data_IF_739995030727
#
_entry.id   IF_739995030727
#
_cell.length_a   1.000
_cell.length_b   1.000
_cell.length_c   1.000
_cell.angle_alpha   90.00
_cell.angle_beta   90.00
_cell.angle_gamma   90.00
#
_symmetry.space_group_name_H-M   'P 1'
#
loop_
_entity.id
_entity.type
_entity.pdbx_description
1 polymer ?
#
# COMPACT_ATOMS: atom_id res chain seq x y z
N UNK A 1 5.23 -17.74 -25.50
CA UNK A 1 4.18 -18.15 -24.29
C UNK A 1 4.15 -16.80 -22.84
N UNK A 2 5.17 -16.40 -22.58
CA UNK A 2 5.55 -15.41 -21.81
C UNK A 2 3.99 -14.26 -21.95
N UNK A 3 4.58 -13.43 -22.99
CA UNK A 3 3.61 -12.17 -23.42
C UNK A 3 1.99 -12.57 -23.32
N UNK A 4 1.64 -13.45 -23.55
CA UNK A 4 0.01 -13.96 -23.27
C UNK A 4 -0.48 -15.11 -22.38
N UNK A 5 0.79 -15.02 -21.25
CA UNK A 5 0.29 -15.40 -19.60
C UNK A 5 0.21 -13.80 -19.30
N UNK A 6 0.70 -12.76 -19.57
CA UNK A 6 0.82 -11.68 -18.94
C UNK A 6 -0.49 -10.35 -19.03
N UNK A 7 -0.62 -10.94 -20.66
CA UNK A 7 -1.81 -10.37 -21.29
C UNK A 7 -3.27 -11.00 -20.81
N UNK A 8 -3.30 -12.15 -20.23
CA UNK A 8 -4.78 -12.78 -19.59
C UNK A 8 -4.80 -12.57 -18.24
N UNK A 9 -3.69 -12.51 -17.72
CA UNK A 9 -3.56 -11.92 -16.05
C UNK A 9 -4.08 -10.30 -15.93
N UNK A 10 -3.95 -9.03 -16.97
CA UNK A 10 -4.19 -7.96 -17.20
C UNK A 10 -5.59 -8.10 -17.22
N UNK A 11 -6.03 -9.00 -18.53
CA UNK A 11 -7.78 -9.06 -18.33
C UNK A 11 -8.33 -9.87 -17.56
N UNK A 12 -7.61 -10.49 -16.30
CA UNK A 12 -8.17 -11.00 -15.31
C UNK A 12 -8.19 -9.84 -14.21
N UNK A 13 -7.49 -8.85 -13.99
CA UNK A 13 -7.25 -7.60 -13.34
C UNK A 13 -8.11 -6.74 -13.73
N UNK A 14 -8.41 -6.50 -15.03
CA UNK A 14 -9.12 -5.65 -15.67
C UNK A 14 -10.58 -6.11 -15.34
N UNK A 15 -11.25 -7.15 -15.25
CA UNK A 15 -12.64 -8.09 -15.01
C UNK A 15 -12.89 -7.89 -13.40
N UNK A 16 -11.54 -7.85 -12.90
CA UNK A 16 -11.73 -7.92 -11.18
C UNK A 16 -12.05 -6.61 -10.70
N UNK A 17 -11.12 -5.66 -10.90
CA UNK A 17 -11.16 -4.12 -10.57
C UNK A 17 -12.79 -3.83 -11.12
N UNK A 18 -13.64 -4.25 -12.12
CA UNK A 18 -14.36 -3.64 -12.46
C UNK A 18 -15.66 -4.24 -11.76
N UNK A 19 -15.39 -5.27 -11.54
CA UNK A 19 -16.11 -5.80 -10.75
C UNK A 19 -16.61 -5.72 -9.11
N UNK A 20 -15.09 -5.29 -8.71
CA UNK A 20 -14.85 -4.53 -7.00
C UNK A 20 -15.48 -2.96 -7.54
N UNK A 21 -15.08 -2.42 -8.40
CA UNK A 21 -15.88 -1.36 -8.41
C UNK A 21 -17.18 -1.11 -8.53
N UNK A 22 -17.75 -1.69 -9.81
CA UNK A 22 -19.42 -1.61 -9.47
C UNK A 22 -20.21 -2.71 -8.45
N UNK A 23 -19.62 -3.70 -8.18
CA UNK A 23 -20.35 -4.54 -7.41
C UNK A 23 -20.31 -4.71 -5.59
N UNK A 24 -18.57 -4.50 -5.60
CA UNK A 24 -18.51 -4.76 -4.00
C UNK A 24 -18.27 -3.24 -3.31
N UNK A 25 -18.29 -2.13 -3.83
CA UNK A 25 -18.35 -0.96 -2.97
C UNK A 25 -19.83 -0.40 -3.09
N UNK A 26 -20.53 -0.74 -4.41
CA UNK A 26 -22.05 -0.45 -3.72
C UNK A 26 -22.47 -1.34 -2.65
N UNK A 27 -22.33 -2.65 -2.57
CA UNK A 27 -22.86 -3.45 -1.45
C UNK A 27 -22.49 -3.01 -0.11
N UNK A 28 -21.14 -3.14 -0.12
CA UNK A 28 -20.29 -2.56 1.60
C UNK A 28 -20.75 -1.54 2.17
N UNK A 29 -21.13 -0.23 1.01
CA UNK A 29 -21.72 0.75 1.24
C UNK A 29 -23.38 0.60 2.32
N UNK A 30 -24.25 0.08 1.04
CA UNK A 30 -25.14 -0.27 1.66
C UNK A 30 -25.37 -1.04 2.70
N UNK A 31 -24.71 -2.26 2.73
CA UNK A 31 -24.14 -2.93 4.50
C UNK A 31 -23.82 -1.86 5.18
N UNK A 32 -23.14 -0.78 5.41
CA UNK A 32 -22.89 -0.20 6.72
C UNK A 32 -23.58 0.91 6.39
N UNK A 33 -24.89 1.35 5.53
CA UNK A 33 -26.05 2.02 5.46
C UNK A 33 -26.65 0.83 6.87
N UNK A 34 -26.94 0.03 6.68
CA UNK A 34 -28.16 -0.98 7.15
C UNK A 34 -28.00 -1.29 8.38
N UNK A 35 -26.35 -1.42 8.74
CA UNK A 35 -25.41 -1.30 10.13
C UNK A 35 -25.96 -0.23 11.06
N UNK A 36 -25.61 0.89 10.18
CA UNK A 36 -26.00 2.30 11.16
C UNK A 36 -27.47 2.35 11.12
N UNK A 37 -28.01 2.10 10.39
CA UNK A 37 -29.82 2.67 10.74
C UNK A 37 -30.19 0.99 11.67
N UNK A 38 -29.60 0.13 11.65
CA UNK A 38 -30.55 -1.17 12.49
C UNK A 38 -29.66 -1.70 13.72
N UNK A 39 -28.58 -0.73 14.18
CA UNK A 39 -28.05 -0.65 15.53
C UNK A 39 -28.60 -0.11 16.51
N UNK A 40 -29.70 -0.94 17.71
CA UNK A 40 -29.95 -0.27 18.62
C UNK A 40 -29.72 -0.19 20.33
N UNK A 41 -28.37 -0.28 20.22
CA UNK A 41 -28.08 -0.81 21.03
C UNK A 41 -26.29 -0.75 20.79
N UNK A 42 -25.76 0.09 22.13
CA UNK A 42 -24.07 0.17 21.91
C UNK A 42 -23.65 -0.70 22.01
N UNK A 43 -22.66 -1.48 21.35
CA UNK A 43 -21.92 -2.64 21.74
C UNK A 43 -20.57 -2.28 22.23
N UNK A 44 -20.35 -3.06 23.48
CA UNK A 44 -18.93 -2.82 24.19
C UNK A 44 -18.27 -3.80 23.89
N UNK A 45 -16.92 -3.40 22.98
CA UNK A 45 -15.97 -4.44 22.51
C UNK A 45 -14.70 -4.29 22.83
N UNK A 46 -14.13 -5.97 23.43
CA UNK A 46 -12.88 -5.65 24.43
C UNK A 46 -11.72 -4.98 23.09
N UNK A 47 -11.15 -4.09 23.36
CA UNK A 47 -9.55 -3.62 22.98
C UNK A 47 -8.74 -3.26 23.21
N UNK A 48 -8.00 -4.08 23.53
CA UNK A 48 -6.18 -3.63 24.36
C UNK A 48 -6.82 -4.15 26.07
N UNK A 49 -7.46 -5.41 26.19
CA UNK A 49 -7.84 -5.12 27.91
C UNK A 49 -8.59 -4.23 28.49
N UNK A 50 -9.31 -3.12 27.80
CA UNK A 50 -9.87 -2.19 28.17
C UNK A 50 -11.48 -2.25 26.95
N UNK A 51 -12.76 -2.27 28.02
CA UNK A 51 -13.99 -2.14 27.31
C UNK A 51 -14.53 -0.58 26.71
N UNK A 52 -13.86 -0.75 25.77
CA UNK A 52 -14.83 0.53 24.91
C UNK A 52 -15.98 0.37 24.12
N UNK A 53 -16.82 1.64 24.65
CA UNK A 53 -18.21 1.71 24.15
C UNK A 53 -18.43 1.50 22.50
N UNK A 54 -18.27 1.16 21.86
CA UNK A 54 -18.39 1.49 20.33
C UNK A 54 -19.66 2.02 19.67
N UNK A 55 -19.93 3.41 19.50
CA UNK A 55 -21.15 3.50 19.10
C UNK A 55 -20.76 3.88 17.23
N UNK A 56 -21.58 2.95 16.82
CA UNK A 56 -21.40 2.90 15.17
C UNK A 56 -22.49 4.14 14.93
N UNK A 57 -23.64 4.51 14.78
CA UNK A 57 -24.17 5.31 14.90
C UNK A 57 -23.91 6.89 14.62
N UNK A 58 -22.44 7.06 14.39
CA UNK A 58 -21.19 8.25 14.01
C UNK A 58 -20.62 8.30 13.10
N UNK A 59 -21.09 7.12 12.57
CA UNK A 59 -20.24 6.68 11.20
C UNK A 59 -20.79 7.25 10.33
N UNK A 60 -20.27 8.10 9.08
CA UNK A 60 -20.25 8.45 7.81
C UNK A 60 -20.80 7.17 7.11
N UNK A 61 -22.31 7.64 6.38
CA UNK A 61 -22.46 5.76 5.61
C UNK A 61 -21.64 6.09 4.56
N UNK A 62 -21.36 6.90 3.63
CA UNK A 62 -20.40 7.03 2.34
C UNK A 62 -18.74 7.22 2.64
N UNK A 63 -18.11 6.55 3.40
CA UNK A 63 -16.75 6.31 3.66
C UNK A 63 -16.41 5.69 2.64
N UNK A 64 -15.00 6.56 1.75
CA UNK A 64 -14.56 5.94 0.81
C UNK A 64 -13.78 4.66 1.00
N UNK A 65 -13.99 3.12 -0.36
CA UNK A 65 -13.71 2.39 -0.31
C UNK A 65 -12.62 1.98 -1.03
N UNK A 66 -11.25 1.86 -0.83
CA UNK A 66 -10.49 1.69 -1.97
C UNK A 66 -10.45 0.06 -1.86
N UNK A 67 -10.26 -0.51 -2.93
CA UNK A 67 -10.18 -2.28 -3.09
C UNK A 67 -9.03 -2.44 -3.63
N UNK A 68 -8.00 -3.26 -3.42
CA UNK A 68 -6.85 -3.91 -4.23
C UNK A 68 -7.32 -5.27 -4.51
N UNK A 69 -7.32 -5.80 -5.91
CA UNK A 69 -7.78 -6.86 -6.50
C UNK A 69 -6.41 -7.50 -6.78
N UNK A 70 -5.46 -8.23 -5.57
CA UNK A 70 -4.64 -8.87 -5.73
C UNK A 70 -4.45 -9.99 -6.37
N UNK A 71 -4.42 -9.93 -7.38
CA UNK A 71 -4.32 -11.21 -8.30
C UNK A 71 -2.78 -11.06 -8.34
N UNK A 72 -2.13 -12.39 -7.02
CA UNK A 72 -1.11 -12.38 -6.53
C UNK A 72 0.22 -12.60 -7.08
N UNK A 73 0.21 -12.60 -8.86
CA UNK A 73 1.07 -13.11 -9.39
C UNK A 73 1.83 -12.57 -10.40
N UNK A 74 1.07 -10.94 -10.97
CA UNK A 74 1.78 -10.28 -11.78
C UNK A 74 2.72 -9.03 -11.71
N UNK A 75 2.77 -8.69 -10.04
CA UNK A 75 3.50 -7.65 -9.78
C UNK A 75 4.77 -8.43 -8.96
N UNK A 76 5.06 -9.35 -8.51
CA UNK A 76 6.51 -9.64 -8.07
C UNK A 76 7.45 -10.02 -9.02
N UNK A 77 6.96 -11.25 -10.33
CA UNK A 77 7.70 -11.32 -11.38
C UNK A 77 8.87 -10.17 -12.03
N UNK A 78 7.65 -8.93 -12.25
CA UNK A 78 7.91 -8.09 -12.42
C UNK A 78 8.99 -6.92 -11.83
N UNK A 79 8.48 -6.81 -9.92
CA UNK A 79 9.79 -6.68 -9.34
C UNK A 79 10.64 -7.06 -9.14
N UNK A 80 10.93 -8.63 -9.44
CA UNK A 80 11.78 -9.23 -9.37
C UNK A 80 13.11 -8.86 -11.23
N UNK A 81 12.51 -8.69 -12.01
CA UNK A 81 12.93 -8.28 -12.88
C UNK A 81 13.62 -6.96 -13.12
N UNK A 82 12.66 -5.96 -12.28
CA UNK A 82 13.14 -4.44 -12.44
C UNK A 82 13.93 -4.46 -11.16
N UNK A 83 14.25 -5.06 -10.60
CA UNK A 83 15.23 -5.48 -9.16
C UNK A 83 16.56 -5.75 -9.92
N UNK A 84 16.37 -6.93 -10.67
CA UNK A 84 17.73 -7.52 -11.50
C UNK A 84 18.16 -6.63 -12.40
N UNK A 85 17.78 -5.75 -13.25
CA UNK A 85 17.84 -4.31 -13.90
C UNK A 85 18.11 -3.29 -12.89
N UNK A 86 18.34 -3.10 -11.76
CA UNK A 86 18.59 -2.40 -11.30
C UNK A 86 20.08 -2.84 -10.61
N UNK A 87 20.01 -3.38 -10.55
CA UNK A 87 21.40 -4.36 -9.89
C UNK A 87 22.90 -4.18 -11.07
N UNK A 88 22.00 -4.80 -11.70
CA UNK A 88 22.66 -4.60 -13.44
C UNK A 88 23.27 -3.04 -13.20
N UNK A 89 22.49 -1.94 -13.26
CA UNK A 89 22.71 -0.72 -13.21
C UNK A 89 23.76 -0.09 -12.17
N UNK A 90 23.31 -0.84 -11.31
CA UNK A 90 24.27 0.04 -9.82
C UNK A 90 25.56 -1.08 -10.14
N UNK A 91 25.80 -1.88 -10.75
CA UNK A 91 27.00 -2.65 -11.10
C UNK A 91 27.50 -2.09 -12.40
N UNK A 92 27.23 -1.54 -12.69
CA UNK A 92 27.98 -0.41 -14.10
C UNK A 92 28.11 0.53 -13.49
N UNK A 93 27.18 1.82 -12.68
CA UNK A 93 27.64 2.77 -12.09
C UNK A 93 28.44 2.51 -11.23
N UNK A 94 28.81 1.54 -10.11
CA UNK A 94 29.69 1.14 -9.28
C UNK A 94 31.10 0.80 -9.83
N UNK A 95 31.33 0.33 -11.13
CA UNK A 95 32.23 0.37 -11.84
C UNK A 95 32.75 1.42 -12.87
N UNK A 96 32.00 2.37 -13.39
CA UNK A 96 32.14 3.65 -14.12
C UNK A 96 32.83 4.64 -12.98
N UNK A 97 32.26 4.38 -11.55
CA UNK A 97 32.70 5.91 -10.42
C UNK A 97 33.73 5.45 -9.56
N UNK A 98 34.27 4.25 -9.76
CA UNK A 98 35.39 3.65 -8.87
C UNK A 98 35.12 2.82 -6.98
N UNK A 99 34.24 2.12 -7.66
CA UNK A 99 33.82 1.72 -6.29
C UNK A 99 32.89 2.43 -5.34
N UNK A 100 32.65 1.71 -4.04
CA UNK A 100 31.70 2.18 -2.89
C UNK A 100 31.83 3.43 -2.47
N UNK A 101 32.74 4.70 -3.00
CA UNK A 101 32.69 5.66 -2.18
C UNK A 101 32.39 7.04 -3.60
N UNK A 102 32.02 6.21 -4.43
CA UNK A 102 31.72 7.62 -5.12
C UNK A 102 30.50 8.47 -4.96
N UNK A 103 30.74 10.10 -5.06
CA UNK A 103 29.88 11.41 -4.14
C UNK A 103 28.41 11.21 -4.94
N UNK A 104 27.75 10.17 -5.88
CA UNK A 104 26.19 10.05 -5.79
C UNK A 104 25.98 8.66 -5.12
N UNK A 105 26.43 8.09 -4.36
CA UNK A 105 25.37 7.16 -3.58
C UNK A 105 25.77 7.84 -1.98
N UNK A 106 26.71 8.47 -1.36
CA UNK A 106 26.77 9.24 0.06
C UNK A 106 25.99 10.15 -0.23
N UNK A 107 25.38 11.07 -0.97
CA UNK A 107 24.32 12.06 -1.07
C UNK A 107 23.07 11.58 -0.85
N UNK A 108 22.90 10.73 -1.17
CA UNK A 108 21.45 10.06 -1.22
C UNK A 108 21.15 9.37 0.21
N UNK A 109 21.93 8.96 0.77
CA UNK A 109 21.71 8.29 2.34
C UNK A 109 22.46 9.11 3.42
N UNK A 110 23.07 9.97 3.28
CA UNK A 110 23.72 10.68 4.17
C UNK A 110 23.79 12.20 4.76
N UNK A 111 22.62 12.16 5.50
CA UNK A 111 23.13 13.49 6.60
C UNK A 111 22.44 15.10 6.09
N UNK A 112 20.98 15.47 6.46
CA UNK A 112 20.87 16.98 7.24
C UNK A 112 21.72 16.17 8.41
N UNK A 113 22.66 17.59 8.26
CA UNK A 113 23.65 17.40 9.36
C UNK A 113 22.56 17.55 10.88
N UNK A 114 22.78 17.13 12.06
CA UNK A 114 22.05 17.48 13.41
C UNK A 114 22.58 18.79 14.11
N UNK A 115 22.13 20.03 13.86
CA UNK A 115 22.06 21.41 14.66
C UNK A 115 23.03 21.12 15.47
N UNK A 116 24.18 21.44 15.62
CA UNK A 116 24.54 21.41 17.39
C UNK A 116 24.04 22.05 18.53
N UNK A 117 23.69 21.57 19.30
CA UNK A 117 23.34 21.87 20.49
C UNK A 117 24.43 22.27 21.19
N UNK A 118 24.23 23.94 20.96
CA UNK A 118 25.07 24.83 22.01
C UNK A 118 25.10 24.70 23.38
N UNK A 119 25.79 24.33 24.35
CA UNK A 119 26.07 24.48 25.89
C UNK A 119 25.53 26.07 26.25
N UNK A 120 24.67 26.14 26.62
CA UNK A 120 24.92 27.51 28.23
C UNK A 120 25.27 28.52 27.83
N UNK A 121 24.38 29.60 27.59
CA UNK A 121 23.85 30.72 28.46
C UNK A 121 22.44 30.92 28.51
#
# INVERSE_FOLDING_TARGET
ISKITQAANKRQQLIGRIFAETGVKVLMRKILHLVISHQDKPRTIRLRNDWVPMDPRTWNAEMDVSIDVGLGFGTQESKMFAMQRLMEIQERIGAAQGGLNGPLITCIFTVVPPLPIQPGT
#
